data_IF_108051768862
#
_entry.id   IF_108051768862
#
_cell.length_a   1.000
_cell.length_b   1.000
_cell.length_c   1.000
_cell.angle_alpha   90.00
_cell.angle_beta   90.00
_cell.angle_gamma   90.00
#
_symmetry.space_group_name_H-M   'P 1'
#
loop_
_entity.id
_entity.type
_entity.pdbx_description
1 polymer ?
#
# COMPACT_ATOMS: atom_id res chain seq x y z
N UNK A 1 -3.09 -16.32 -11.57
CA UNK A 1 -2.95 -14.80 -11.42
C UNK A 1 -1.23 -14.25 -11.60
N UNK A 2 -1.04 -14.29 -11.86
CA UNK A 2 0.61 -13.52 -11.40
C UNK A 2 1.23 -12.87 -10.13
N UNK A 3 0.07 -12.64 -9.97
CA UNK A 3 -0.29 -11.53 -8.82
C UNK A 3 -0.70 -12.35 -7.41
N UNK A 4 -1.18 -13.53 -7.32
CA UNK A 4 -2.16 -13.87 -5.94
C UNK A 4 -1.12 -14.87 -5.81
N UNK A 5 -0.72 -15.11 -4.49
CA UNK A 5 0.12 -16.27 -4.19
C UNK A 5 -0.66 -17.52 -3.84
N UNK A 6 -2.00 -17.07 -3.65
CA UNK A 6 -2.82 -18.42 -3.03
C UNK A 6 -3.92 -18.54 -4.35
N UNK A 7 -4.65 -19.29 -4.26
CA UNK A 7 -5.73 -19.54 -5.02
C UNK A 7 -6.57 -19.55 -4.49
N UNK A 8 -7.90 -18.27 -4.43
CA UNK A 8 -8.59 -17.36 -3.50
C UNK A 8 -9.89 -18.73 -4.05
N UNK A 9 -9.98 -19.48 -4.74
CA UNK A 9 -11.37 -20.15 -4.83
C UNK A 9 -11.31 -21.38 -4.04
N UNK A 10 -9.78 -21.73 -4.16
CA UNK A 10 -9.62 -22.89 -3.20
C UNK A 10 -9.29 -23.08 -1.62
N UNK A 11 -8.83 -21.86 -1.54
CA UNK A 11 -8.37 -21.60 -0.07
C UNK A 11 -8.86 -20.66 1.05
N UNK A 12 -10.08 -21.34 1.47
CA UNK A 12 -10.84 -20.44 2.97
C UNK A 12 -10.07 -19.26 3.27
N UNK A 13 -10.71 -18.29 3.83
CA UNK A 13 -10.00 -16.78 4.07
C UNK A 13 -9.74 -17.70 5.40
N UNK A 14 -10.18 -18.46 6.71
CA UNK A 14 -9.38 -18.23 7.89
C UNK A 14 -8.37 -19.30 7.70
N UNK A 15 -7.79 -19.98 6.81
CA UNK A 15 -6.57 -20.78 6.47
C UNK A 15 -5.85 -19.75 5.56
N UNK A 16 -5.98 -18.81 4.74
CA UNK A 16 -4.98 -17.98 4.72
C UNK A 16 -3.69 -17.07 5.15
N UNK A 17 -3.89 -16.92 6.41
CA UNK A 17 -3.26 -15.98 6.99
C UNK A 17 -1.93 -17.21 7.14
N UNK A 18 -1.89 -18.28 7.65
CA UNK A 18 -1.29 -19.02 7.92
C UNK A 18 -0.41 -19.51 6.90
N UNK A 19 -1.21 -19.68 6.10
CA UNK A 19 0.08 -20.13 4.02
C UNK A 19 0.60 -19.05 3.60
N UNK A 20 0.01 -17.86 3.94
CA UNK A 20 0.87 -16.38 3.47
C UNK A 20 1.90 -16.10 4.21
N UNK A 21 2.01 -16.22 5.33
CA UNK A 21 3.02 -16.20 6.21
C UNK A 21 4.10 -17.40 5.91
N UNK A 22 3.85 -19.15 6.00
CA UNK A 22 4.51 -20.02 5.47
C UNK A 22 5.35 -19.76 4.08
N UNK A 23 4.61 -18.81 3.07
CA UNK A 23 4.84 -18.60 2.10
C UNK A 23 6.29 -17.59 1.68
N UNK A 24 5.57 -16.16 2.99
CA UNK A 24 6.50 -15.04 3.06
C UNK A 24 7.86 -15.68 3.74
N UNK A 25 8.13 -16.44 4.60
CA UNK A 25 8.90 -16.96 5.64
C UNK A 25 9.80 -17.78 4.40
N UNK A 26 9.13 -18.49 3.54
CA UNK A 26 9.88 -19.32 2.06
C UNK A 26 10.75 -18.24 1.45
N UNK A 27 9.92 -17.49 1.01
CA UNK A 27 10.82 -16.72 0.18
C UNK A 27 11.41 -15.22 1.17
N UNK A 28 11.85 -15.13 1.97
CA UNK A 28 12.41 -14.41 2.59
C UNK A 28 14.03 -14.98 2.54
N UNK A 29 14.83 -14.18 1.48
CA UNK A 29 15.98 -14.36 1.39
C UNK A 29 17.21 -14.00 2.38
N UNK A 30 17.85 -14.42 2.99
CA UNK A 30 18.50 -13.87 4.57
C UNK A 30 20.25 -13.08 3.74
N UNK A 31 20.38 -13.95 2.62
CA UNK A 31 21.74 -13.52 2.09
C UNK A 31 21.75 -11.86 1.63
N UNK A 32 20.24 -11.90 0.96
CA UNK A 32 19.86 -10.64 0.19
C UNK A 32 19.65 -9.52 1.46
N UNK A 33 19.21 -10.21 2.08
CA UNK A 33 18.59 -9.17 3.16
C UNK A 33 19.66 -8.28 4.02
N UNK A 34 21.31 -9.53 4.43
CA UNK A 34 22.74 -8.68 4.65
C UNK A 34 22.99 -7.69 4.11
N UNK A 35 23.08 -8.40 2.55
CA UNK A 35 23.74 -7.66 1.51
C UNK A 35 22.88 -5.58 1.37
N UNK A 36 21.76 -6.07 1.32
CA UNK A 36 20.99 -4.88 1.25
C UNK A 36 21.18 -3.79 2.84
N UNK A 37 21.17 -4.52 3.61
CA UNK A 37 21.34 -3.83 4.99
C UNK A 37 23.07 -3.40 5.46
N UNK A 38 23.84 -4.35 4.82
CA UNK A 38 25.51 -3.62 5.17
C UNK A 38 26.59 -3.95 4.02
N UNK A 39 25.62 -4.53 3.20
CA UNK A 39 26.53 -4.81 1.59
C UNK A 39 26.87 -3.45 0.57
N UNK A 40 26.96 -4.04 -0.43
CA UNK A 40 27.01 -2.90 -1.66
C UNK A 40 25.70 -2.25 -2.07
N UNK A 41 24.95 -2.61 -1.89
CA UNK A 41 23.38 -1.75 -2.19
C UNK A 41 22.94 -1.24 -1.20
N UNK A 42 23.85 -1.30 -0.33
CA UNK A 42 23.23 0.05 0.91
C UNK A 42 23.09 1.04 -0.01
N UNK A 43 23.81 1.81 -0.49
CA UNK A 43 24.00 3.52 -1.06
C UNK A 43 23.04 3.18 -1.69
N UNK A 44 22.17 2.55 -2.47
CA UNK A 44 21.65 3.19 -3.15
C UNK A 44 20.10 2.83 -2.61
N UNK A 45 19.83 2.47 -1.27
CA UNK A 45 18.87 1.84 -0.46
C UNK A 45 18.79 3.61 0.50
N UNK A 46 19.97 3.85 0.93
CA UNK A 46 20.25 5.43 1.86
C UNK A 46 19.92 6.59 0.34
N UNK A 47 20.25 6.35 -0.61
CA UNK A 47 19.73 7.37 -1.54
C UNK A 47 18.40 7.26 -2.02
N UNK A 48 17.23 6.08 -1.59
CA UNK A 48 16.25 5.91 -1.54
C UNK A 48 15.51 6.86 -0.48
N UNK A 49 16.29 6.81 0.80
CA UNK A 49 15.77 7.20 2.00
C UNK A 49 16.02 8.10 2.50
N UNK A 50 17.03 9.04 1.47
CA UNK A 50 17.54 10.61 1.49
C UNK A 50 16.58 12.00 0.30
N UNK A 51 16.36 10.77 -0.32
CA UNK A 51 14.85 11.29 -1.34
C UNK A 51 14.01 12.26 -0.70
N UNK A 52 14.02 13.39 -1.13
CA UNK A 52 13.19 14.58 -0.45
C UNK A 52 11.74 14.07 -0.79
N UNK A 53 10.51 13.94 -0.17
CA UNK A 53 9.17 13.31 -0.53
C UNK A 53 8.81 14.44 -1.48
N UNK A 54 7.88 14.09 -2.00
CA UNK A 54 7.40 15.01 -3.00
C UNK A 54 6.11 16.14 -2.34
N UNK A 55 5.86 16.04 -1.28
CA UNK A 55 4.82 16.34 -0.18
C UNK A 55 5.40 16.96 0.70
N UNK A 56 4.60 18.26 1.19
CA UNK A 56 5.48 18.95 2.03
C UNK A 56 4.85 18.37 3.33
N UNK A 57 5.96 18.46 4.53
CA UNK A 57 5.52 18.05 5.90
C UNK A 57 4.82 19.32 6.79
N UNK A 58 4.98 20.33 6.17
CA UNK A 58 3.99 21.03 6.11
C UNK A 58 2.60 21.36 6.03
N UNK A 59 2.62 20.62 4.53
CA UNK A 59 0.90 20.08 4.17
C UNK A 59 0.18 19.29 4.41
N UNK A 60 1.37 18.01 5.03
CA UNK A 60 0.69 16.98 5.85
C UNK A 60 0.06 16.98 7.51
N UNK A 61 1.06 18.17 7.97
CA UNK A 61 0.74 18.60 9.39
C UNK A 61 -0.57 19.30 9.36
N UNK A 62 -0.75 20.30 8.06
CA UNK A 62 -2.12 21.10 8.01
C UNK A 62 -3.03 20.23 7.89
N UNK A 63 -3.36 19.47 6.86
CA UNK A 63 -4.19 18.51 6.37
C UNK A 63 -4.21 17.87 7.80
N UNK A 64 -3.55 17.48 8.76
CA UNK A 64 -4.17 16.14 10.42
C UNK A 64 -4.46 17.57 11.38
N UNK A 65 -4.05 18.82 11.21
CA UNK A 65 -5.12 19.77 11.57
C UNK A 65 -6.26 19.88 10.79
N UNK A 66 -6.25 19.60 10.31
CA UNK A 66 -7.70 20.06 8.99
C UNK A 66 -8.75 18.93 9.28
N UNK A 67 -8.04 17.98 9.70
CA UNK A 67 -8.98 16.43 9.88
C UNK A 67 -9.31 16.57 11.08
N UNK A 68 -8.83 16.91 12.36
CA UNK A 68 -9.72 17.16 13.29
C UNK A 68 -10.89 18.33 13.48
N UNK A 69 -10.95 18.42 12.27
CA UNK A 69 -12.25 19.49 11.93
C UNK A 69 -12.86 18.84 10.59
N UNK A 70 -12.40 18.16 10.31
CA UNK A 70 -12.66 17.90 8.61
C UNK A 70 -14.46 17.37 8.60
N UNK A 71 -15.35 18.08 8.83
CA UNK A 71 -16.84 18.00 8.40
C UNK A 71 -16.33 17.44 6.67
N UNK A 72 -17.07 16.67 5.74
CA UNK A 72 -17.08 16.15 4.72
C UNK A 72 -17.52 17.51 3.67
N UNK A 73 -17.77 18.75 4.62
CA UNK A 73 -17.61 19.60 3.45
C UNK A 73 -16.47 20.48 2.57
N UNK A 74 -15.40 20.07 3.24
CA UNK A 74 -14.46 20.60 2.35
C UNK A 74 -14.29 19.25 1.20
N UNK A 75 -14.83 19.72 0.00
CA UNK A 75 -15.20 18.75 -1.12
C UNK A 75 -13.63 18.46 -1.82
N UNK A 76 -14.21 16.88 -2.52
CA UNK A 76 -13.01 16.50 -2.98
C UNK A 76 -12.34 17.98 -4.43
N UNK A 77 -11.46 17.54 -4.65
CA UNK A 77 -10.49 18.43 -5.37
C UNK A 77 -10.90 17.88 -6.84
N UNK A 78 -11.87 19.02 -7.49
CA UNK A 78 -11.86 19.28 -9.04
C UNK A 78 -10.94 17.69 -10.17
N UNK A 79 -9.79 17.63 -9.34
CA UNK A 79 -9.38 17.04 -10.51
C UNK A 79 -9.29 15.22 -10.29
N UNK A 80 -10.16 14.72 -8.93
CA UNK A 80 -10.16 13.79 -8.19
C UNK A 80 -11.96 13.19 -8.41
N UNK A 81 -12.99 14.31 -9.05
CA UNK A 81 -13.96 13.71 -8.91
C UNK A 81 -14.28 13.51 -10.51
N UNK A 82 -13.52 13.57 -11.98
CA UNK A 82 -13.38 12.62 -12.61
C UNK A 82 -13.30 11.14 -12.64
N UNK A 83 -12.18 10.77 -11.81
CA UNK A 83 -11.63 9.66 -11.15
C UNK A 83 -12.79 8.79 -10.56
N UNK A 84 -13.52 9.71 -9.40
CA UNK A 84 -14.53 9.29 -8.77
C UNK A 84 -15.94 8.93 -9.36
N UNK A 85 -16.05 9.76 -10.30
CA UNK A 85 -17.33 9.05 -11.32
C UNK A 85 -17.13 7.93 -11.84
N UNK A 86 -15.82 7.72 -11.89
CA UNK A 86 -15.85 6.02 -12.63
C UNK A 86 -15.90 5.58 -12.08
N UNK A 87 -16.20 5.32 -10.61
CA UNK A 87 -16.55 4.44 -9.55
C UNK A 87 -18.42 4.33 -9.83
N UNK A 88 -18.34 3.14 -9.24
CA UNK A 88 -19.86 2.52 -9.09
C UNK A 88 -20.46 2.87 -8.36
N UNK A 89 -21.49 3.34 -8.42
CA UNK A 89 -22.60 4.66 -7.46
C UNK A 89 -23.26 3.29 -6.97
N UNK A 90 -22.95 2.83 -5.59
CA UNK A 90 -23.46 2.13 -4.79
C UNK A 90 -23.41 2.51 -3.38
N UNK A 91 -24.40 2.20 -2.60
CA UNK A 91 -24.61 1.95 -1.07
C UNK A 91 -24.43 0.24 -0.54
N UNK A 92 -23.25 0.91 0.22
CA UNK A 92 -22.68 -0.32 1.06
C UNK A 92 -23.38 0.10 2.05
N UNK A 93 -23.72 -1.65 3.03
CA UNK A 93 -24.12 -1.81 4.56
C UNK A 93 -22.88 -2.40 4.93
N UNK A 94 -22.07 -1.49 5.42
CA UNK A 94 -20.90 -2.03 5.94
C UNK A 94 -21.27 -1.65 7.34
N UNK A 95 -20.98 -2.70 8.71
CA UNK A 95 -20.79 -2.24 10.22
C UNK A 95 -20.18 -1.30 10.39
N UNK A 96 -20.19 -0.05 11.02
CA UNK A 96 -19.77 1.36 10.76
C UNK A 96 -18.41 0.74 11.86
N UNK A 97 -18.37 -0.17 12.73
CA UNK A 97 -17.08 -0.54 13.64
C UNK A 97 -16.37 -2.00 12.99
N UNK A 98 -16.32 -1.63 11.04
CA UNK A 98 -15.05 -2.93 11.07
C UNK A 98 -14.10 -2.21 10.92
N UNK A 99 -13.03 -2.00 11.89
CA UNK A 99 -11.39 -2.21 11.39
C UNK A 99 -10.83 -2.97 10.92
N UNK A 100 -11.02 -4.10 10.03
CA UNK A 100 -10.76 -5.14 9.18
C UNK A 100 -10.66 -3.82 7.75
N UNK A 101 -12.17 -3.20 7.49
CA UNK A 101 -11.89 -2.19 5.71
C UNK A 101 -10.97 -1.42 6.35
N UNK A 102 -11.07 -0.50 7.30
CA UNK A 102 -9.97 0.60 7.69
C UNK A 102 -8.29 0.16 7.54
N UNK A 103 -8.13 -1.16 8.14
CA UNK A 103 -6.62 -1.64 8.06
C UNK A 103 -6.44 -2.16 6.55
N UNK A 104 -7.18 -2.61 5.64
CA UNK A 104 -7.55 -3.17 4.64
C UNK A 104 -6.62 -1.68 3.76
N UNK A 105 -7.24 -0.85 4.05
CA UNK A 105 -7.17 0.35 3.62
C UNK A 105 -5.51 1.30 3.98
N UNK A 106 -4.96 0.92 5.17
CA UNK A 106 -4.24 1.42 5.32
C UNK A 106 -2.72 0.62 4.73
N UNK A 107 -2.98 -0.73 4.61
CA UNK A 107 -2.05 -1.67 4.32
C UNK A 107 -1.74 -1.86 2.74
N UNK A 108 -2.98 -1.18 2.00
CA UNK A 108 -2.97 -0.61 0.24
C UNK A 108 -2.18 0.29 0.05
N UNK A 109 -2.05 1.38 0.89
CA UNK A 109 -1.37 3.01 1.40
C UNK A 109 -0.78 2.61 1.48
N UNK A 110 -0.04 2.11 2.16
CA UNK A 110 1.37 1.52 2.77
C UNK A 110 2.11 1.00 1.31
N UNK A 111 1.56 -0.13 0.51
CA UNK A 111 2.02 -0.76 -0.62
C UNK A 111 2.12 0.35 -1.83
N UNK A 112 1.34 1.25 -1.88
CA UNK A 112 1.40 2.33 -2.99
C UNK A 112 2.75 3.28 -2.10
N UNK A 113 2.84 3.80 -1.31
CA UNK A 113 3.89 4.52 -0.52
C UNK A 113 5.07 3.56 -1.04
N UNK A 114 5.21 2.72 -0.61
CA UNK A 114 6.25 1.91 -0.61
C UNK A 114 7.19 1.94 -2.00
N UNK A 115 6.26 1.48 -3.32
CA UNK A 115 6.75 1.41 -4.50
C UNK A 115 6.68 2.58 -4.87
N UNK A 116 6.25 3.86 -4.58
CA UNK A 116 6.18 5.48 -4.92
C UNK A 116 7.59 6.03 -4.11
N UNK A 117 8.02 5.19 -3.26
CA UNK A 117 9.52 5.81 -2.91
C UNK A 117 10.63 4.87 -3.33
N UNK A 118 10.18 3.70 -3.56
CA UNK A 118 11.34 3.14 -4.50
C UNK A 118 11.78 3.62 -5.27
N UNK A 119 10.33 3.98 -6.42
CA UNK A 119 10.82 4.11 -7.64
C UNK A 119 11.05 5.26 -8.10
N UNK A 120 11.69 6.16 -6.96
CA UNK A 120 11.77 7.93 -6.65
C UNK A 120 10.76 8.82 -7.19
N UNK A 121 9.28 8.16 -7.13
CA UNK A 121 7.71 9.07 -7.17
C UNK A 121 7.56 9.09 -8.58
N UNK A 122 7.88 8.43 -9.25
CA UNK A 122 7.32 7.46 -10.29
C UNK A 122 6.82 6.15 -10.51
N UNK A 123 6.14 6.09 -11.28
CA UNK A 123 5.07 5.07 -11.31
C UNK A 123 5.58 4.12 -12.56
N UNK A 124 5.95 2.66 -12.62
CA UNK A 124 6.19 1.68 -13.93
C UNK A 124 5.60 0.69 -14.04
N UNK A 125 5.81 -0.02 -15.53
CA UNK A 125 5.14 -1.34 -15.57
C UNK A 125 5.13 -2.32 -14.30
N UNK A 126 6.09 -2.40 -13.24
CA UNK A 126 6.55 -2.70 -12.29
C UNK A 126 5.51 -2.32 -10.82
N UNK A 127 4.82 -1.42 -11.08
CA UNK A 127 4.31 -0.27 -9.97
C UNK A 127 3.25 -1.35 -9.70
N UNK A 128 2.13 -1.96 -10.18
CA UNK A 128 1.55 -2.36 -9.54
C UNK A 128 1.61 -4.11 -9.32
N UNK A 129 2.89 -4.37 -9.75
CA UNK A 129 3.24 -5.83 -9.31
C UNK A 129 3.55 -5.60 -7.90
N UNK A 130 4.73 -4.37 -7.49
CA UNK A 130 5.13 -4.52 -6.58
C UNK A 130 4.15 -4.02 -5.50
N UNK A 131 3.04 -3.21 -5.64
CA UNK A 131 2.13 -3.09 -4.90
C UNK A 131 0.96 -4.30 -4.49
N UNK A 132 0.76 -5.38 -5.31
CA UNK A 132 0.26 -6.48 -5.10
C UNK A 132 1.18 -7.66 -4.33
N UNK A 133 2.35 -7.77 -4.02
CA UNK A 133 3.31 -7.94 -3.46
C UNK A 133 3.47 -7.60 -2.29
N UNK A 134 3.83 -6.84 -1.59
CA UNK A 134 3.53 -5.74 -0.58
C UNK A 134 2.25 -5.79 0.34
N UNK A 135 1.18 -5.60 -0.55
CA UNK A 135 0.27 -5.51 0.65
C UNK A 135 -0.64 -7.46 0.10
N UNK A 136 -0.75 -7.45 1.51
CA UNK A 136 -1.64 -8.91 1.69
C UNK A 136 -2.78 -9.21 1.79
N UNK A 137 -3.89 -7.67 1.51
CA UNK A 137 -5.36 -7.60 1.17
C UNK A 137 -5.02 -8.58 -0.62
N UNK A 138 -4.12 -7.78 -1.22
CA UNK A 138 -4.42 -8.36 -2.60
C UNK A 138 -3.83 -9.74 -3.27
N UNK A 139 -2.33 -9.83 -2.70
CA UNK A 139 -1.61 -11.28 -2.89
C UNK A 139 -2.20 -12.41 -1.87
N UNK A 140 -3.13 -12.14 -1.18
CA UNK A 140 -3.76 -13.31 -0.38
C UNK A 140 -5.55 -12.47 0.05
#
# INVERSE_FOLDING_TARGET
AEFAEIDPEQIPQDERDELCKGIENQKLDDERYVQDTFGTTKDEIDDILESKLPFDKSEINAVTEQLEGLSLEQGIPPEDIEELLKLRNREFLIDKDSPKIMLQCIEILFAYLYDYRVNHFEANCESLWNIAKISSTISC
#
